data_IF_407328354225
#
_entry.id   IF_407328354225
#
_cell.length_a   1.000
_cell.length_b   1.000
_cell.length_c   1.000
_cell.angle_alpha   90.00
_cell.angle_beta   90.00
_cell.angle_gamma   90.00
#
_symmetry.space_group_name_H-M   'P 1'
#
loop_
_entity.id
_entity.type
_entity.pdbx_description
1 polymer ?
#
# COMPACT_ATOMS: atom_id res chain seq x y z
N UNK A 1 3.43 -77.54 -54.88
CA UNK A 1 3.83 -76.63 -56.14
C UNK A 1 2.38 -75.78 -56.98
N UNK A 2 1.98 -74.90 -56.52
CA UNK A 2 1.16 -73.85 -56.88
C UNK A 2 0.32 -73.14 -56.34
N UNK A 3 0.08 -72.12 -55.90
CA UNK A 3 -0.78 -70.52 -55.22
C UNK A 3 -2.31 -70.92 -55.73
N UNK A 4 -3.26 -70.78 -55.45
CA UNK A 4 -4.09 -69.49 -55.44
C UNK A 4 -4.97 -69.46 -54.45
N UNK A 5 -4.70 -68.09 -53.95
CA UNK A 5 -5.74 -67.09 -53.41
C UNK A 5 -6.79 -67.15 -53.62
N UNK A 6 -7.49 -67.08 -52.57
CA UNK A 6 -8.85 -65.77 -52.33
C UNK A 6 -8.71 -65.59 -50.75
N UNK A 7 -8.99 -64.38 -50.46
CA UNK A 7 -8.37 -63.42 -49.58
C UNK A 7 -9.74 -63.39 -48.62
N UNK A 8 -9.87 -63.61 -47.62
CA UNK A 8 -11.44 -63.13 -46.65
C UNK A 8 -10.75 -62.34 -45.93
N UNK A 9 -11.46 -61.24 -44.62
CA UNK A 9 -10.30 -60.63 -44.38
C UNK A 9 -10.37 -61.03 -42.67
N UNK A 10 -9.16 -60.33 -42.70
CA UNK A 10 -8.80 -61.10 -41.18
C UNK A 10 -8.99 -59.40 -40.12
N UNK A 11 -10.15 -59.28 -39.14
CA UNK A 11 -10.80 -58.82 -38.32
C UNK A 11 -9.68 -59.27 -37.12
N UNK A 12 -8.46 -58.76 -37.35
CA UNK A 12 -7.64 -58.80 -36.39
C UNK A 12 -8.36 -57.53 -35.21
N UNK A 13 -8.02 -56.94 -34.14
CA UNK A 13 -8.67 -56.16 -33.43
C UNK A 13 -7.57 -54.88 -33.35
N UNK A 14 -7.37 -53.95 -34.10
CA UNK A 14 -6.60 -52.70 -33.92
C UNK A 14 -6.44 -52.45 -32.76
N UNK A 15 -5.25 -52.51 -32.29
CA UNK A 15 -5.35 -51.56 -30.86
C UNK A 15 -5.94 -50.40 -31.43
N UNK A 16 -6.45 -50.02 -30.58
CA UNK A 16 -7.01 -48.58 -30.24
C UNK A 16 -6.18 -48.02 -29.90
N UNK A 17 -5.03 -47.11 -30.41
CA UNK A 17 -4.45 -45.74 -29.66
C UNK A 17 -5.07 -44.96 -29.40
N UNK A 18 -5.90 -45.35 -27.91
CA UNK A 18 -6.05 -44.17 -27.48
C UNK A 18 -4.89 -43.03 -27.62
N UNK A 19 -4.91 -42.61 -28.13
CA UNK A 19 -3.84 -40.93 -28.03
C UNK A 19 -4.26 -39.88 -26.92
N UNK A 20 -4.16 -40.63 -25.75
CA UNK A 20 -5.11 -39.81 -24.70
C UNK A 20 -3.81 -39.15 -24.40
N UNK A 21 -2.29 -38.95 -24.35
CA UNK A 21 -1.18 -38.95 -23.66
C UNK A 21 -0.74 -37.65 -23.91
N UNK A 22 -0.86 -36.46 -25.04
CA UNK A 22 -0.30 -36.03 -25.83
C UNK A 22 -1.06 -34.17 -24.82
N UNK A 23 -1.86 -34.35 -24.66
CA UNK A 23 -3.15 -33.34 -24.80
C UNK A 23 -2.60 -33.20 -22.82
N UNK A 24 -2.42 -33.83 -22.16
CA UNK A 24 -2.05 -33.80 -20.40
C UNK A 24 -1.07 -32.81 -20.02
N UNK A 25 0.44 -33.22 -21.23
CA UNK A 25 1.35 -32.40 -20.99
C UNK A 25 1.13 -30.76 -21.56
N UNK A 26 0.79 -30.86 -22.77
CA UNK A 26 0.52 -29.26 -23.27
C UNK A 26 -0.58 -28.41 -22.34
N UNK A 27 -1.19 -28.71 -21.65
CA UNK A 27 -1.90 -28.10 -20.37
C UNK A 27 -0.88 -28.06 -18.79
N UNK A 28 -0.56 -28.86 -18.67
CA UNK A 28 1.28 -28.92 -17.76
C UNK A 28 1.71 -27.48 -18.04
N UNK A 29 2.43 -27.36 -19.45
CA UNK A 29 3.24 -26.60 -20.02
C UNK A 29 2.47 -25.19 -20.06
N UNK A 30 0.94 -25.32 -20.44
CA UNK A 30 0.52 -24.04 -20.56
C UNK A 30 0.04 -23.06 -19.06
N UNK A 31 -0.17 -23.76 -18.13
CA UNK A 31 0.14 -23.16 -16.82
C UNK A 31 1.11 -23.32 -16.21
N UNK A 32 2.19 -24.04 -16.68
CA UNK A 32 3.81 -23.31 -16.20
C UNK A 32 4.27 -22.16 -16.60
N UNK A 33 3.62 -21.91 -18.26
CA UNK A 33 3.74 -20.30 -18.69
C UNK A 33 3.33 -19.67 -18.07
N UNK A 34 1.96 -19.12 -18.34
CA UNK A 34 0.86 -18.90 -17.01
C UNK A 34 1.76 -17.90 -15.85
N UNK A 35 1.89 -19.20 -15.00
CA UNK A 35 2.96 -18.98 -13.87
C UNK A 35 3.83 -18.45 -13.61
N UNK A 36 4.71 -18.52 -14.66
CA UNK A 36 6.18 -17.99 -14.94
C UNK A 36 5.37 -16.19 -15.58
N UNK A 37 4.70 -16.17 -16.49
CA UNK A 37 4.43 -15.17 -16.35
C UNK A 37 3.88 -14.08 -15.35
N UNK A 38 3.10 -15.09 -14.68
CA UNK A 38 3.01 -14.07 -13.41
C UNK A 38 4.05 -13.66 -12.46
N UNK A 39 4.80 -14.79 -11.99
CA UNK A 39 5.96 -14.32 -11.70
C UNK A 39 7.06 -13.33 -12.02
N UNK A 40 7.26 -12.77 -13.21
CA UNK A 40 7.72 -11.82 -13.93
C UNK A 40 7.29 -10.73 -13.36
N UNK A 41 5.80 -10.44 -14.08
CA UNK A 41 4.97 -9.55 -13.76
C UNK A 41 5.08 -8.84 -11.90
N UNK A 42 5.29 -10.10 -10.73
CA UNK A 42 4.86 -9.64 -9.73
C UNK A 42 6.46 -9.23 -9.36
N UNK A 43 7.29 -10.04 -9.55
CA UNK A 43 9.25 -8.84 -9.50
C UNK A 43 9.19 -8.17 -10.34
N UNK A 44 8.95 -7.55 -11.00
CA UNK A 44 8.80 -6.30 -11.55
C UNK A 44 8.04 -5.16 -10.82
N UNK A 45 6.99 -6.04 -10.54
CA UNK A 45 6.33 -4.81 -9.95
C UNK A 45 6.57 -4.31 -8.66
N UNK A 46 7.30 -5.57 -7.99
CA UNK A 46 7.81 -5.29 -6.74
C UNK A 46 8.90 -4.33 -6.55
N UNK A 47 9.99 -4.17 -7.57
CA UNK A 47 10.96 -3.73 -7.90
C UNK A 47 10.83 -2.29 -7.89
N UNK A 48 9.78 -1.76 -8.90
CA UNK A 48 9.68 -0.79 -9.49
C UNK A 48 8.73 0.15 -8.04
N UNK A 49 8.30 -0.45 -7.33
CA UNK A 49 7.63 -0.15 -6.28
C UNK A 49 8.16 -0.18 -4.48
N UNK A 50 9.00 -0.78 -4.65
CA UNK A 50 10.19 -0.97 -4.07
C UNK A 50 11.41 0.43 -4.16
N UNK A 51 11.90 0.54 -4.94
CA UNK A 51 12.72 1.73 -5.57
C UNK A 51 11.79 3.17 -5.43
N UNK A 52 10.31 3.21 -5.84
CA UNK A 52 9.62 4.14 -5.14
C UNK A 52 9.13 4.53 -4.18
N UNK A 53 9.48 3.83 -3.02
CA UNK A 53 9.54 3.24 -1.54
C UNK A 53 10.47 3.94 -0.83
N UNK A 54 11.59 3.58 -1.24
CA UNK A 54 13.43 4.11 -1.32
C UNK A 54 12.96 5.70 -1.41
N UNK A 55 12.54 6.04 -2.31
CA UNK A 55 13.11 7.19 -3.30
C UNK A 55 11.58 8.06 -2.42
N UNK A 56 10.95 7.93 -1.92
CA UNK A 56 9.95 8.70 -1.28
C UNK A 56 10.43 8.48 0.26
N UNK A 57 11.04 7.48 0.90
CA UNK A 57 11.60 7.49 2.47
C UNK A 57 12.29 8.57 2.71
N UNK A 58 13.44 8.67 1.29
CA UNK A 58 14.23 9.68 1.25
C UNK A 58 13.76 11.51 0.97
N UNK A 59 12.75 11.47 0.54
CA UNK A 59 12.16 12.84 -0.34
C UNK A 59 11.04 13.10 1.47
N UNK A 60 10.68 12.23 1.94
CA UNK A 60 10.17 12.68 3.22
C UNK A 60 10.57 13.32 4.74
N UNK A 61 11.72 11.88 4.42
CA UNK A 61 12.50 11.85 5.87
C UNK A 61 13.81 12.79 5.76
N UNK A 62 14.19 13.38 4.67
CA UNK A 62 15.52 14.54 4.15
C UNK A 62 16.65 14.25 5.57
N UNK A 63 16.72 15.11 5.59
CA UNK A 63 18.00 15.31 6.79
C UNK A 63 18.15 14.32 8.47
N UNK A 64 16.33 14.06 8.38
CA UNK A 64 16.61 12.90 9.47
C UNK A 64 16.91 11.65 9.51
N UNK A 65 16.91 11.55 7.82
CA UNK A 65 16.80 10.31 7.56
C UNK A 65 18.77 10.12 7.48
N UNK A 66 19.45 9.65 8.68
CA UNK A 66 20.91 9.37 8.64
C UNK A 66 21.59 7.71 8.65
N UNK A 67 20.07 6.75 8.16
CA UNK A 67 20.61 5.71 8.71
C UNK A 67 19.75 4.92 7.21
N UNK A 68 20.25 4.00 6.54
CA UNK A 68 19.28 3.23 5.55
C UNK A 68 18.35 2.90 6.35
N UNK A 69 17.09 3.11 6.02
CA UNK A 69 15.97 2.73 6.44
C UNK A 69 14.92 3.16 5.38
N UNK A 70 13.68 2.52 5.05
CA UNK A 70 13.01 2.00 3.62
C UNK A 70 11.55 2.18 4.98
N UNK A 71 10.76 2.92 4.96
CA UNK A 71 9.32 3.15 5.28
C UNK A 71 8.79 1.68 4.66
N UNK A 72 8.17 1.13 5.69
CA UNK A 72 7.14 0.08 6.09
C UNK A 72 8.47 -0.92 5.18
N UNK A 73 9.32 -1.23 5.27
CA UNK A 73 9.98 -2.65 5.28
C UNK A 73 9.96 -3.18 6.32
N UNK A 74 9.16 -3.99 6.86
CA UNK A 74 9.46 -4.43 8.37
C UNK A 74 8.24 -5.66 8.27
N UNK A 75 8.65 -6.51 9.11
CA UNK A 75 7.82 -8.09 9.28
C UNK A 75 6.10 -7.88 9.21
N UNK A 76 5.78 -6.80 9.77
CA UNK A 76 4.37 -6.67 9.57
C UNK A 76 3.78 -5.58 8.53
N UNK A 77 4.56 -5.47 7.48
CA UNK A 77 4.34 -4.61 6.27
C UNK A 77 3.73 -5.31 5.40
N UNK A 78 3.61 -4.61 4.04
CA UNK A 78 2.60 -4.88 3.28
C UNK A 78 4.04 -5.71 1.93
N UNK A 79 5.03 -5.16 2.42
CA UNK A 79 6.67 -5.36 1.58
C UNK A 79 7.00 -6.56 1.68
N UNK A 80 6.82 -6.95 3.35
CA UNK A 80 7.15 -8.19 3.82
C UNK A 80 6.75 -9.87 3.05
N UNK A 81 4.93 -9.36 3.10
CA UNK A 81 3.41 -10.35 2.16
C UNK A 81 4.38 -10.30 0.90
N UNK A 82 4.98 -9.49 0.28
CA UNK A 82 4.98 -9.66 -1.50
C UNK A 82 5.62 -10.40 -1.09
N UNK A 83 7.11 -10.25 -0.64
CA UNK A 83 7.84 -11.18 -0.66
C UNK A 83 7.98 -12.33 -0.33
N UNK A 84 7.07 -12.78 0.65
CA UNK A 84 6.61 -14.31 1.20
C UNK A 84 5.94 -14.60 -0.47
N UNK A 85 4.79 -13.82 -1.16
CA UNK A 85 3.96 -14.44 -2.05
C UNK A 85 4.53 -14.55 -3.19
N UNK A 86 5.63 -14.28 -3.80
CA UNK A 86 6.75 -14.05 -4.47
C UNK A 86 7.72 -15.17 -4.65
N UNK A 87 7.83 -15.48 -3.03
CA UNK A 87 8.56 -16.54 -2.74
C UNK A 87 7.77 -18.15 -3.01
N UNK A 88 6.53 -17.43 -2.67
CA UNK A 88 5.65 -18.64 -2.50
C UNK A 88 5.61 -19.50 -3.92
N UNK A 89 5.00 -18.91 -4.74
CA UNK A 89 4.76 -18.85 -6.49
C UNK A 89 6.02 -19.39 -7.17
N UNK A 90 7.05 -18.84 -6.78
CA UNK A 90 8.45 -19.65 -7.52
C UNK A 90 8.54 -21.07 -7.46
N UNK A 91 8.18 -21.31 -5.98
CA UNK A 91 8.16 -22.90 -4.95
C UNK A 91 7.17 -23.48 -5.82
N UNK A 92 5.75 -22.82 -5.96
CA UNK A 92 4.74 -23.77 -6.31
C UNK A 92 5.29 -23.84 -8.03
N UNK A 93 6.12 -22.80 -8.57
CA UNK A 93 6.54 -23.22 -10.02
C UNK A 93 7.68 -24.03 -10.10
N UNK A 94 8.66 -24.67 -9.31
CA UNK A 94 9.81 -25.16 -9.17
C UNK A 94 9.13 -26.97 -9.01
N UNK A 95 8.14 -26.87 -7.98
CA UNK A 95 7.34 -28.19 -7.58
C UNK A 95 6.55 -28.72 -8.67
N UNK A 96 5.33 -27.90 -9.36
CA UNK A 96 4.85 -28.12 -10.38
C UNK A 96 5.65 -28.57 -11.62
N UNK A 97 6.86 -28.05 -11.76
CA UNK A 97 7.90 -28.82 -12.94
C UNK A 97 8.46 -29.85 -12.72
N UNK A 98 8.47 -29.91 -11.12
CA UNK A 98 9.18 -31.51 -11.06
C UNK A 98 8.30 -32.52 -10.63
N UNK A 99 6.98 -32.27 -10.53
CA UNK A 99 6.26 -32.96 -10.30
C UNK A 99 5.62 -33.81 -11.99
N UNK A 100 5.60 -32.47 -12.76
CA UNK A 100 5.14 -32.75 -14.20
C UNK A 100 6.43 -33.35 -15.05
N UNK A 101 7.52 -33.13 -14.56
CA UNK A 101 9.07 -33.55 -15.11
C UNK A 101 9.01 -35.22 -14.58
N UNK A 102 8.88 -35.79 -13.27
CA UNK A 102 8.39 -37.45 -12.90
C UNK A 102 7.47 -37.90 -13.50
N UNK A 103 5.98 -36.94 -13.50
CA UNK A 103 4.82 -37.51 -14.78
C UNK A 103 5.71 -38.39 -15.99
N UNK A 104 6.41 -37.29 -16.70
CA UNK A 104 7.07 -37.94 -17.90
C UNK A 104 7.72 -38.43 -18.20
N UNK A 105 9.14 -38.66 -17.25
CA UNK A 105 9.61 -40.11 -16.37
C UNK A 105 8.51 -41.36 -16.61
N UNK A 106 7.63 -41.21 -15.97
CA UNK A 106 6.52 -42.68 -15.82
C UNK A 106 6.46 -43.08 -16.72
N UNK A 107 5.57 -41.84 -17.56
CA UNK A 107 5.44 -42.28 -19.16
C UNK A 107 6.01 -41.72 -20.35
N UNK A 108 6.89 -42.86 -20.51
CA UNK A 108 8.38 -42.59 -21.37
C UNK A 108 8.00 -43.10 -22.79
N UNK A 109 7.53 -41.48 -23.66
CA UNK A 109 7.49 -42.55 -25.41
C UNK A 109 8.24 -41.38 -26.06
N UNK A 110 8.15 -41.31 -27.45
CA UNK A 110 8.67 -40.42 -28.32
C UNK A 110 8.09 -39.14 -28.01
N UNK A 111 7.15 -38.82 -27.86
CA UNK A 111 6.20 -37.49 -27.92
C UNK A 111 6.36 -37.24 -26.51
N UNK A 112 6.88 -38.09 -25.45
CA UNK A 112 6.70 -36.79 -23.71
C UNK A 112 8.36 -36.70 -23.68
N UNK A 113 9.15 -37.63 -24.26
CA UNK A 113 10.32 -37.05 -24.39
C UNK A 113 10.43 -35.53 -24.60
N UNK A 114 9.75 -34.79 -26.07
CA UNK A 114 10.17 -33.58 -26.46
C UNK A 114 9.97 -32.39 -24.95
N UNK A 115 8.78 -33.15 -24.19
CA UNK A 115 8.43 -31.96 -22.83
C UNK A 115 9.91 -32.55 -21.85
N UNK A 116 10.61 -33.27 -21.47
CA UNK A 116 11.61 -33.43 -20.86
C UNK A 116 12.44 -31.64 -20.75
N UNK A 117 12.76 -31.36 -21.71
CA UNK A 117 13.14 -30.18 -22.17
C UNK A 117 12.77 -28.90 -21.50
N UNK A 118 11.24 -28.79 -21.52
CA UNK A 118 10.44 -27.68 -21.31
C UNK A 118 10.25 -27.86 -20.07
N UNK A 119 10.00 -28.82 -18.93
CA UNK A 119 9.91 -29.05 -17.21
C UNK A 119 11.75 -28.64 -16.52
N UNK A 120 12.50 -29.12 -17.51
CA UNK A 120 13.94 -28.57 -16.86
C UNK A 120 14.07 -27.58 -17.15
N UNK A 121 13.77 -27.10 -18.09
CA UNK A 121 13.55 -25.27 -18.43
C UNK A 121 12.55 -24.44 -17.51
N UNK A 122 11.40 -24.82 -16.90
CA UNK A 122 11.03 -24.43 -15.89
C UNK A 122 11.65 -24.61 -14.43
N UNK A 123 12.08 -25.64 -14.07
CA UNK A 123 13.01 -25.96 -12.59
C UNK A 123 13.79 -24.69 -12.88
N UNK A 124 14.51 -24.91 -13.47
CA UNK A 124 16.07 -23.70 -13.90
C UNK A 124 15.87 -22.79 -14.09
N UNK A 125 14.55 -21.84 -15.12
CA UNK A 125 13.85 -20.63 -14.78
C UNK A 125 13.60 -19.75 -13.64
N UNK A 126 12.79 -20.83 -12.95
CA UNK A 126 11.91 -19.98 -11.77
C UNK A 126 13.10 -20.18 -10.76
N UNK A 127 14.17 -21.52 -10.04
CA UNK A 127 15.48 -20.96 -9.64
C UNK A 127 16.36 -19.96 -9.93
N UNK A 128 16.85 -19.32 -11.13
CA UNK A 128 17.30 -18.07 -11.25
C UNK A 128 16.47 -17.30 -11.29
N UNK A 129 15.26 -17.08 -11.24
CA UNK A 129 14.36 -16.11 -10.98
C UNK A 129 13.87 -15.51 -10.04
N UNK A 130 14.09 -16.88 -8.43
CA UNK A 130 14.63 -16.61 -7.41
C UNK A 130 16.00 -16.08 -6.44
N UNK A 131 16.64 -16.39 -7.52
CA UNK A 131 18.00 -16.09 -6.82
C UNK A 131 18.40 -14.66 -7.59
N UNK A 132 17.92 -14.49 -8.88
CA UNK A 132 18.36 -13.28 -9.54
C UNK A 132 17.33 -11.82 -8.49
N UNK A 133 15.98 -12.35 -8.05
CA UNK A 133 14.93 -11.74 -7.16
C UNK A 133 15.82 -11.20 -5.94
N UNK A 134 16.43 -11.90 -5.33
CA UNK A 134 17.01 -12.25 -3.82
C UNK A 134 18.34 -11.07 -4.20
N UNK A 135 19.12 -11.56 -5.47
CA UNK A 135 20.38 -10.72 -5.84
C UNK A 135 19.72 -9.15 -5.79
N UNK A 136 18.93 -8.96 -6.58
CA UNK A 136 18.32 -7.64 -7.15
C UNK A 136 17.79 -6.75 -5.83
N UNK A 137 16.92 -7.44 -4.56
CA UNK A 137 16.53 -6.27 -3.67
C UNK A 137 17.73 -6.59 -2.90
N UNK A 138 18.92 -6.86 -3.09
CA UNK A 138 20.60 -6.80 -2.43
C UNK A 138 20.81 -5.22 -3.29
N UNK A 139 21.44 -5.76 -3.78
CA UNK A 139 21.99 -4.88 -4.65
C UNK A 139 21.03 -3.70 -5.08
N UNK A 140 19.82 -3.43 -5.14
CA UNK A 140 18.79 -2.07 -5.54
C UNK A 140 18.91 -0.97 -4.23
N UNK A 141 18.99 -2.26 -2.96
CA UNK A 141 18.91 -1.54 -1.55
C UNK A 141 20.61 -1.05 -1.35
N UNK A 142 21.60 -1.35 -1.58
CA UNK A 142 23.00 -1.30 -1.26
C UNK A 142 23.10 0.04 -1.98
N UNK A 143 22.50 0.06 -3.86
CA UNK A 143 22.98 1.17 -4.37
C UNK A 143 22.48 2.15 -4.18
N UNK A 144 21.08 2.50 -3.82
CA UNK A 144 20.10 3.54 -3.61
C UNK A 144 20.44 3.77 -2.23
N UNK A 145 21.40 3.56 -1.23
CA UNK A 145 21.63 3.68 -0.24
C UNK A 145 23.20 4.45 -0.20
N UNK A 146 23.82 3.87 -1.46
CA UNK A 146 25.48 4.47 -1.18
C UNK A 146 25.34 5.96 -1.32
N UNK A 147 25.53 6.65 -0.63
CA UNK A 147 25.19 8.66 -0.39
C UNK A 147 26.49 8.06 1.33
N UNK A 148 27.64 9.05 1.18
CA UNK A 148 28.01 8.99 2.47
C UNK A 148 27.55 9.20 3.66
N UNK A 149 26.27 9.74 4.46
CA UNK A 149 25.32 9.95 4.49
C UNK A 149 24.87 8.43 5.64
N UNK A 150 24.92 7.52 4.52
CA UNK A 150 24.22 6.25 5.10
C UNK A 150 25.52 5.39 5.10
N UNK A 151 27.28 5.99 4.75
CA UNK A 151 27.94 4.59 4.95
C UNK A 151 28.26 4.55 6.54
N UNK A 152 27.83 5.55 7.37
CA UNK A 152 28.45 5.34 8.92
C UNK A 152 27.94 4.29 9.79
N UNK A 153 28.94 3.95 10.65
CA UNK A 153 28.25 3.06 11.57
C UNK A 153 27.16 2.75 12.55
N UNK A 154 26.53 1.90 13.48
CA UNK A 154 25.58 2.24 14.53
C UNK A 154 26.32 3.57 14.92
N UNK A 155 27.21 3.45 15.72
CA UNK A 155 28.01 4.54 16.22
C UNK A 155 27.98 6.20 16.01
N UNK A 156 27.84 6.05 14.53
CA UNK A 156 28.23 7.25 13.89
C UNK A 156 26.60 7.76 14.05
N UNK A 157 26.13 6.68 13.92
CA UNK A 157 24.47 7.70 13.51
C UNK A 157 23.79 8.44 14.88
N UNK A 158 24.71 8.14 15.94
CA UNK A 158 24.55 8.66 17.60
C UNK A 158 24.70 10.36 17.11
N UNK A 159 26.23 10.53 16.48
CA UNK A 159 27.24 11.48 16.46
C UNK A 159 26.24 12.16 15.01
N UNK A 160 26.18 11.51 14.20
CA UNK A 160 25.25 12.16 13.51
C UNK A 160 23.84 13.25 13.66
N UNK A 161 23.06 12.53 14.63
CA UNK A 161 22.07 12.54 15.23
C UNK A 161 22.25 14.36 16.08
N UNK A 162 23.61 14.14 16.95
CA UNK A 162 24.15 15.04 17.84
C UNK A 162 24.64 16.46 16.53
N UNK A 163 25.01 16.07 15.54
CA UNK A 163 25.17 17.39 14.60
C UNK A 163 24.33 17.99 13.91
N UNK A 164 23.20 16.87 13.62
CA UNK A 164 21.96 17.65 13.39
C UNK A 164 20.98 18.19 14.38
N UNK A 165 21.04 18.15 15.39
CA UNK A 165 20.39 18.87 16.46
C UNK A 165 21.21 20.29 16.81
N UNK A 166 22.46 20.53 16.52
CA UNK A 166 23.67 21.33 16.52
C UNK A 166 22.75 22.22 15.16
N UNK A 167 22.83 21.74 14.10
CA UNK A 167 22.15 22.48 12.54
C UNK A 167 20.91 22.71 12.71
N UNK A 168 19.82 21.80 13.78
CA UNK A 168 18.55 22.18 13.45
C UNK A 168 18.15 23.52 14.42
N UNK A 169 19.11 23.88 15.78
CA UNK A 169 18.92 24.53 17.08
C UNK A 169 18.39 25.82 16.93
N UNK A 170 17.98 26.55 15.72
CA UNK A 170 17.23 27.88 15.86
C UNK A 170 16.16 27.38 15.56
N UNK A 171 15.59 26.52 15.11
CA UNK A 171 14.14 25.63 14.61
C UNK A 171 13.55 24.85 15.59
N UNK A 172 14.38 24.27 16.66
CA UNK A 172 14.00 23.68 17.67
C UNK A 172 12.72 24.51 19.22
N UNK A 173 11.94 23.99 18.81
CA UNK A 173 11.66 24.84 19.99
C UNK A 173 11.18 23.95 22.04
N UNK A 174 12.44 24.66 22.27
CA UNK A 174 13.28 24.76 23.52
C UNK A 174 11.69 24.14 24.89
N UNK A 175 10.31 24.86 24.19
CA UNK A 175 9.46 24.54 25.01
C UNK A 175 8.30 23.44 25.31
N UNK A 176 8.76 22.47 24.24
CA UNK A 176 8.17 21.33 23.97
C UNK A 176 7.34 20.70 25.59
N UNK A 177 6.26 20.16 25.54
CA UNK A 177 5.78 19.74 26.82
C UNK A 177 6.23 18.49 26.89
N UNK A 178 6.17 17.82 28.21
CA UNK A 178 6.79 16.58 28.90
C UNK A 178 6.31 15.57 28.57
N UNK A 179 5.02 15.94 28.64
CA UNK A 179 3.48 14.49 28.24
C UNK A 179 2.45 15.55 27.52
N UNK A 180 1.98 15.34 26.58
CA UNK A 180 0.73 14.83 25.89
C UNK A 180 -0.07 14.37 26.16
N UNK A 181 -1.50 14.23 26.72
CA UNK A 181 -2.65 13.75 26.86
C UNK A 181 -3.57 13.77 26.23
N UNK A 182 -4.24 12.40 25.35
CA UNK A 182 -5.04 12.75 24.34
C UNK A 182 -6.75 12.22 25.04
N UNK A 183 -7.83 13.06 24.80
CA UNK A 183 -9.04 12.28 24.75
C UNK A 183 -9.55 11.25 23.82
N UNK A 184 -8.58 10.20 24.43
CA UNK A 184 -9.12 9.29 23.66
C UNK A 184 -10.81 8.37 23.50
N UNK A 185 -11.51 8.62 24.44
CA UNK A 185 -12.55 8.31 24.51
C UNK A 185 -13.76 9.23 23.23
N UNK A 186 -13.11 10.52 22.96
CA UNK A 186 -13.85 11.66 22.86
C UNK A 186 -13.66 11.47 21.27
N UNK A 187 -11.97 10.77 21.06
CA UNK A 187 -11.66 10.51 19.57
C UNK A 187 -12.10 9.32 19.18
N UNK A 188 -12.24 8.33 20.09
CA UNK A 188 -12.63 7.06 19.28
C UNK A 188 -14.36 7.24 19.21
N UNK A 189 -15.41 8.20 19.64
CA UNK A 189 -16.80 8.37 19.27
C UNK A 189 -16.68 9.22 17.75
N UNK A 190 -15.82 9.63 17.32
CA UNK A 190 -15.21 10.36 15.88
C UNK A 190 -14.50 9.23 14.80
N UNK A 191 -13.85 8.80 15.23
CA UNK A 191 -12.77 7.87 14.73
C UNK A 191 -11.86 7.00 15.23
N UNK A 192 -12.19 5.88 15.36
CA UNK A 192 -11.43 4.83 16.18
C UNK A 192 -10.10 4.46 15.51
N UNK A 193 -10.35 4.59 13.92
CA UNK A 193 -8.82 4.27 13.55
C UNK A 193 -7.71 5.12 14.03
N UNK A 194 -8.19 6.41 13.72
CA UNK A 194 -7.35 7.83 14.30
C UNK A 194 -6.98 7.40 15.97
N UNK A 195 -7.89 7.24 16.41
CA UNK A 195 -7.92 6.88 17.91
C UNK A 195 -6.54 5.92 17.93
N UNK A 196 -6.73 5.12 17.44
CA UNK A 196 -5.44 3.78 17.99
C UNK A 196 -4.24 4.21 17.24
N UNK A 197 -4.15 4.74 16.30
CA UNK A 197 -2.80 5.30 15.39
C UNK A 197 -2.22 6.82 16.70
N UNK A 198 -3.17 7.27 16.81
CA UNK A 198 -2.96 8.57 17.79
C UNK A 198 -2.46 8.35 19.21
N UNK A 199 -3.00 7.60 19.99
CA UNK A 199 -2.73 6.84 20.92
C UNK A 199 -1.21 5.80 21.30
N UNK A 200 -0.82 5.35 20.27
CA UNK A 200 0.14 5.01 19.46
C UNK A 200 1.31 5.78 19.70
N UNK A 201 1.23 6.97 19.30
CA UNK A 201 1.97 8.47 18.75
C UNK A 201 2.41 8.72 20.32
N UNK A 202 1.21 8.99 20.73
CA UNK A 202 1.23 9.65 21.92
C UNK A 202 2.04 9.24 23.41
N UNK A 203 1.64 7.99 22.89
CA UNK A 203 2.25 6.87 24.26
C UNK A 203 4.05 6.66 24.02
N UNK A 204 4.44 6.68 22.60
CA UNK A 204 5.80 6.61 22.45
C UNK A 204 7.07 7.94 22.55
N UNK A 205 5.93 9.31 22.28
CA UNK A 205 6.12 10.23 22.69
C UNK A 205 6.55 10.50 23.85
N UNK A 206 5.56 10.15 25.02
CA UNK A 206 5.36 10.27 26.55
C UNK A 206 6.60 9.56 27.33
N UNK A 207 6.86 7.75 26.44
CA UNK A 207 7.83 7.53 26.96
C UNK A 207 9.13 7.32 26.44
N UNK A 208 9.25 8.47 25.88
CA UNK A 208 10.67 8.56 24.32
C UNK A 208 11.91 8.03 24.81
N UNK A 209 11.99 8.91 25.96
CA UNK A 209 13.65 8.90 26.37
C UNK A 209 13.56 7.59 27.61
N UNK A 210 13.00 6.50 27.59
CA UNK A 210 13.08 5.55 27.95
C UNK A 210 13.83 4.29 27.09
N UNK A 211 13.22 4.72 25.76
CA UNK A 211 13.41 3.74 24.58
C UNK A 211 15.15 3.85 24.58
N UNK A 212 15.43 2.65 24.08
CA UNK A 212 17.17 2.33 23.93
C UNK A 212 17.03 2.90 22.14
N UNK A 213 18.08 4.04 22.12
CA UNK A 213 18.17 5.00 20.85
C UNK A 213 17.67 4.17 19.25
N UNK A 214 18.14 2.66 19.28
CA UNK A 214 18.28 2.17 17.68
C UNK A 214 16.81 1.94 17.64
N UNK A 215 15.83 1.68 18.61
CA UNK A 215 14.22 1.37 18.60
C UNK A 215 13.76 2.75 18.35
N UNK A 216 14.41 3.34 19.70
CA UNK A 216 13.62 5.37 19.48
C UNK A 216 13.70 6.24 18.16
N UNK A 217 14.60 5.72 17.62
CA UNK A 217 15.07 6.81 16.37
C UNK A 217 14.18 5.83 15.30
N UNK A 218 14.21 4.51 14.72
CA UNK A 218 13.30 4.13 14.38
C UNK A 218 11.53 4.20 14.21
N UNK A 219 11.30 4.62 15.44
CA UNK A 219 9.97 5.03 15.94
C UNK A 219 9.68 6.51 15.47
N UNK A 220 10.79 7.13 16.05
CA UNK A 220 10.85 8.81 15.27
C UNK A 220 10.84 8.77 14.06
N UNK A 221 11.73 7.97 13.06
CA UNK A 221 11.72 8.29 11.17
C UNK A 221 10.07 7.70 11.06
N UNK A 222 9.42 6.44 11.37
CA UNK A 222 7.90 5.91 11.24
C UNK A 222 7.19 7.24 11.42
N UNK A 223 6.85 8.11 12.31
CA UNK A 223 5.52 8.93 12.79
C UNK A 223 6.51 10.20 11.68
N UNK A 224 7.63 10.32 11.86
CA UNK A 224 7.69 11.47 10.77
C UNK A 224 7.22 11.47 9.97
N UNK A 225 7.58 10.69 9.19
CA UNK A 225 7.77 10.17 7.41
C UNK A 225 6.11 10.02 7.30
N UNK A 226 5.24 9.35 8.56
CA UNK A 226 3.92 9.61 8.14
C UNK A 226 3.26 10.91 8.27
N UNK A 227 3.67 11.34 9.80
CA UNK A 227 2.97 12.90 9.65
C UNK A 227 3.29 13.74 8.49
N UNK A 228 5.04 13.73 7.85
CA UNK A 228 4.97 15.02 6.76
C UNK A 228 3.80 14.36 5.22
N UNK A 229 4.35 13.05 5.09
CA UNK A 229 3.09 12.19 3.87
C UNK A 229 2.21 12.94 4.46
N UNK A 230 1.33 12.32 5.05
CA UNK A 230 -0.23 13.51 5.67
C UNK A 230 -0.06 14.56 4.84
N UNK A 231 0.82 15.55 5.62
CA UNK A 231 0.72 16.92 5.18
C UNK A 231 0.87 17.12 3.93
N UNK A 232 1.84 16.59 3.32
CA UNK A 232 1.38 16.63 1.61
C UNK A 232 0.99 16.20 0.89
N UNK A 233 0.18 14.89 1.11
CA UNK A 233 -1.46 14.62 0.30
C UNK A 233 -2.18 15.57 0.66
N UNK A 234 -2.64 16.48 2.12
CA UNK A 234 -3.54 17.18 2.45
C UNK A 234 -3.57 18.48 1.43
N UNK A 235 -1.89 19.34 1.29
CA UNK A 235 -1.08 20.21 0.61
C UNK A 235 -1.90 20.07 -1.14
N UNK A 236 -1.67 18.38 -1.27
CA UNK A 236 -1.95 18.15 -3.30
C UNK A 236 -3.47 18.12 -3.30
N UNK A 237 -4.41 17.58 -2.11
CA UNK A 237 -5.85 17.63 -2.38
C UNK A 237 -6.30 19.32 -2.31
N UNK A 238 -5.88 19.88 -1.62
CA UNK A 238 -6.24 21.10 -0.99
C UNK A 238 -5.94 22.18 -2.30
N UNK A 239 -4.76 22.05 -3.11
CA UNK A 239 -4.41 22.81 -4.51
C UNK A 239 -4.90 22.22 -5.41
N UNK A 240 -5.52 20.85 -5.83
CA UNK A 240 -6.48 20.19 -6.38
C UNK A 240 -7.63 20.82 -6.51
N UNK A 241 -8.22 20.99 -5.43
CA UNK A 241 -9.60 21.60 -5.20
C UNK A 241 -9.62 22.75 -5.55
N UNK A 242 -8.62 23.78 -5.32
CA UNK A 242 -8.47 25.51 -5.54
C UNK A 242 -8.56 25.18 -6.52
N UNK A 243 -7.43 24.48 -7.66
CA UNK A 243 -7.47 24.63 -9.13
C UNK A 243 -8.99 24.28 -9.80
N UNK A 244 -10.00 23.33 -9.55
CA UNK A 244 -10.86 22.92 -9.93
C UNK A 244 -11.87 23.87 -9.57
N UNK A 245 -12.01 24.21 -8.13
CA UNK A 245 -12.93 25.47 -8.05
C UNK A 245 -12.94 26.85 -8.78
N UNK A 246 -11.64 27.05 -9.01
CA UNK A 246 -10.86 27.86 -9.67
C UNK A 246 -11.55 27.88 -11.45
N UNK A 247 -11.60 26.76 -11.99
CA UNK A 247 -12.21 26.21 -13.28
C UNK A 247 -13.50 25.96 -13.36
N UNK A 248 -14.53 25.49 -12.27
CA UNK A 248 -15.54 25.62 -12.01
C UNK A 248 -15.87 27.11 -12.05
N UNK A 249 -15.77 28.00 -11.46
CA UNK A 249 -15.65 29.34 -11.26
C UNK A 249 -15.38 30.03 -12.74
N UNK A 250 -14.81 29.60 -13.30
CA UNK A 250 -14.66 30.03 -15.03
C UNK A 250 -15.55 29.05 -15.70
N UNK A 251 -15.79 28.07 -15.64
CA UNK A 251 -16.79 27.58 -16.14
C UNK A 251 -18.58 27.71 -15.80
N UNK A 252 -18.57 28.32 -14.89
CA UNK A 252 -19.73 28.97 -14.98
C UNK A 252 -19.26 30.46 -14.97
N UNK A 253 -19.68 30.77 -16.51
CA UNK A 253 -20.43 32.21 -16.19
C UNK A 253 -21.54 32.47 -15.95
N UNK A 254 -21.42 33.66 -15.17
CA UNK A 254 -23.13 34.26 -14.69
C UNK A 254 -23.60 33.83 -16.22
N UNK A 255 -24.57 32.33 -16.25
CA UNK A 255 -25.32 32.20 -17.37
C UNK A 255 -26.34 33.36 -16.98
N UNK A 256 -26.60 34.19 -17.32
CA UNK A 256 -27.51 35.61 -17.33
C UNK A 256 -28.59 34.84 -17.88
N UNK A 257 -29.80 34.27 -16.55
CA UNK A 257 -30.75 33.88 -16.60
C UNK A 257 -32.30 34.09 -17.72
N UNK A 258 -31.55 35.08 -18.44
CA UNK A 258 -32.13 35.61 -19.29
C UNK A 258 -32.95 35.05 -20.66
N UNK A 259 -31.99 34.06 -21.05
CA UNK A 259 -32.34 33.30 -22.31
C UNK A 259 -32.00 31.99 -22.48
N UNK A 260 -32.25 31.01 -21.60
CA UNK A 260 -32.82 29.38 -21.89
C UNK A 260 -33.94 29.11 -22.38
N UNK A 261 -34.23 28.56 -23.59
CA UNK A 261 -35.01 27.79 -23.98
C UNK A 261 -36.00 27.20 -23.30
N UNK A 262 -37.41 26.64 -23.37
CA UNK A 262 -38.94 26.23 -22.31
C UNK A 262 -38.07 24.44 -22.33
N UNK A 263 -37.38 23.95 -23.08
CA UNK A 263 -37.12 22.70 -23.36
C UNK A 263 -36.05 22.73 -22.56
N UNK A 264 -34.94 23.76 -22.40
CA UNK A 264 -33.66 23.52 -21.97
C UNK A 264 -34.08 23.54 -20.29
N UNK A 265 -34.94 24.07 -19.55
CA UNK A 265 -35.21 24.53 -18.37
C UNK A 265 -36.46 23.18 -17.89
N UNK A 266 -37.45 22.63 -18.72
CA UNK A 266 -37.85 21.38 -18.73
C UNK A 266 -37.05 19.94 -18.50
N UNK A 267 -35.64 20.42 -19.14
CA UNK A 267 -34.62 18.59 -18.87
C UNK A 267 -34.17 19.31 -17.69
N UNK A 268 -33.65 20.59 -17.06
CA UNK A 268 -32.56 20.82 -15.67
C UNK A 268 -34.19 20.72 -14.79
N UNK A 269 -35.19 20.72 -14.73
CA UNK A 269 -36.25 20.90 -13.85
C UNK A 269 -36.61 18.80 -13.89
N UNK A 270 -36.90 18.37 -15.03
CA UNK A 270 -36.74 16.48 -14.87
C UNK A 270 -35.38 16.10 -13.93
N UNK A 271 -34.39 16.76 -14.38
CA UNK A 271 -33.05 15.82 -13.60
C UNK A 271 -32.73 16.36 -12.32
N UNK A 272 -33.25 17.69 -11.67
CA UNK A 272 -33.75 17.72 -10.59
C UNK A 272 -34.99 16.79 -9.47
N UNK A 273 -36.12 16.37 -10.40
CA UNK A 273 -37.22 16.07 -9.86
C UNK A 273 -36.82 14.64 -9.51
N UNK A 274 -36.18 14.20 -10.78
CA UNK A 274 -35.12 12.46 -10.43
C UNK A 274 -34.09 12.62 -9.73
N UNK A 275 -33.23 13.14 -9.49
CA UNK A 275 -32.10 13.43 -8.09
C UNK A 275 -33.29 13.78 -6.88
N UNK A 276 -34.29 14.43 -6.74
CA UNK A 276 -35.42 14.41 -5.47
C UNK A 276 -36.12 13.29 -5.45
N UNK A 277 -36.50 12.31 -6.22
CA UNK A 277 -37.14 11.09 -6.08
C UNK A 277 -36.48 9.94 -5.76
N UNK A 278 -34.82 10.25 -6.19
CA UNK A 278 -33.89 9.15 -5.37
C UNK A 278 -33.68 9.56 -4.29
N UNK A 279 -33.33 10.81 -4.05
CA UNK A 279 -33.52 11.22 -2.45
C UNK A 279 -34.17 11.31 -1.67
N UNK A 280 -35.64 10.87 -2.27
CA UNK A 280 -36.85 10.82 -1.09
C UNK A 280 -36.79 9.04 -1.22
N UNK A 281 -36.58 8.57 -2.10
CA UNK A 281 -36.79 6.88 -2.35
C UNK A 281 -35.58 6.24 -0.58
N UNK A 282 -34.49 6.79 -0.84
CA UNK A 282 -33.49 6.47 0.00
C UNK A 282 -33.81 7.59 1.69
N UNK A 283 -33.86 8.79 1.30
CA UNK A 283 -34.54 9.10 2.71
C UNK A 283 -36.05 7.82 3.53
N UNK A 284 -36.69 7.43 2.90
CA UNK A 284 -37.67 6.41 3.03
C UNK A 284 -37.19 5.09 3.27
N UNK A 285 -36.09 4.76 3.16
CA UNK A 285 -35.24 3.49 3.27
C UNK A 285 -34.42 3.78 5.08
N UNK A 286 -33.67 5.23 4.43
CA UNK A 286 -33.25 5.65 6.24
C UNK A 286 -33.87 5.72 7.26
N UNK A 287 -35.11 6.40 6.98
CA UNK A 287 -36.37 6.85 8.32
C UNK A 287 -36.82 5.37 9.04
N UNK A 288 -36.72 3.74 7.88
CA UNK A 288 -37.31 2.43 9.10
C UNK A 288 -35.79 2.19 9.43
N UNK A 289 -34.45 3.10 9.64
CA UNK A 289 -33.39 2.28 10.08
C UNK A 289 -32.97 2.68 11.63
N UNK A 290 -32.85 1.89 12.35
CA UNK A 290 -31.98 2.38 13.71
C UNK A 290 -31.27 2.84 13.60
N UNK A 291 -30.57 4.10 14.62
CA UNK A 291 -30.01 5.12 14.94
C UNK A 291 -28.76 4.58 14.69
N UNK A 292 -28.23 3.60 15.41
CA UNK A 292 -26.84 2.61 15.07
C UNK A 292 -26.46 2.56 13.47
N UNK A 293 -27.65 1.73 13.43
CA UNK A 293 -27.36 0.77 11.88
C UNK A 293 -27.44 2.34 10.56
N UNK A 294 -27.82 3.18 10.95
CA UNK A 294 -27.91 4.19 9.84
C UNK A 294 -26.45 5.03 10.36
N UNK A 295 -26.05 5.60 11.70
CA UNK A 295 -24.90 5.50 11.81
C UNK A 295 -23.19 5.09 10.77
N UNK A 296 -23.91 3.21 11.08
CA UNK A 296 -22.59 2.44 10.64
C UNK A 296 -22.58 2.28 9.03
N UNK A 297 -23.78 2.06 8.57
CA UNK A 297 -24.60 2.12 7.12
C UNK A 297 -23.77 4.07 6.17
N UNK A 298 -23.91 4.67 7.35
CA UNK A 298 -23.27 6.43 6.88
C UNK A 298 -21.86 6.30 6.46
N UNK A 299 -21.37 5.77 7.76
CA UNK A 299 -20.06 5.58 8.49
C UNK A 299 -19.36 4.62 6.93
N UNK A 300 -19.94 3.59 6.78
CA UNK A 300 -19.37 2.72 5.93
C UNK A 300 -19.92 3.03 3.77
N UNK A 301 -20.58 4.11 4.17
CA UNK A 301 -20.67 4.97 3.01
C UNK A 301 -19.60 6.04 2.62
N UNK A 302 -19.41 6.83 3.70
CA UNK A 302 -18.69 7.72 3.74
C UNK A 302 -16.83 7.24 3.88
N UNK A 303 -16.96 6.04 4.51
CA UNK A 303 -15.33 5.53 3.80
C UNK A 303 -15.62 4.55 2.38
N UNK A 304 -16.44 3.99 1.77
CA UNK A 304 -16.81 3.66 0.37
C UNK A 304 -16.19 5.08 -0.40
N UNK A 305 -17.19 5.75 -0.35
CA UNK A 305 -16.82 7.12 -0.78
C UNK A 305 -15.56 7.92 -0.86
N UNK A 306 -15.01 7.84 0.21
CA UNK A 306 -13.78 8.08 0.11
C UNK A 306 -12.65 7.09 -0.65
N UNK A 307 -13.09 6.08 -0.16
CA UNK A 307 -11.86 5.05 -0.27
C UNK A 307 -11.73 5.12 -2.07
N UNK A 308 -12.62 5.40 -2.44
CA UNK A 308 -13.33 5.37 -4.21
C UNK A 308 -13.10 6.99 -5.00
N UNK A 309 -13.09 8.48 -3.97
CA UNK A 309 -12.49 9.12 -3.96
C UNK A 309 -11.17 9.29 -4.91
N UNK A 310 -10.77 9.87 -5.89
CA UNK A 310 -9.76 10.13 -7.15
C UNK A 310 -8.20 10.97 -6.32
N UNK A 311 -8.84 11.90 -5.10
CA UNK A 311 -8.42 12.84 -4.40
C UNK A 311 -7.72 11.49 -3.25
N UNK A 312 -8.29 10.97 -2.42
CA UNK A 312 -7.69 10.03 -1.63
C UNK A 312 -7.21 8.57 -2.02
N UNK A 313 -7.69 8.24 -3.09
CA UNK A 313 -6.79 7.22 -4.38
C UNK A 313 -5.56 6.82 -3.90
N UNK A 314 -4.78 8.27 -3.78
CA UNK A 314 -3.50 8.32 -3.75
C UNK A 314 -2.72 7.68 -2.35
N UNK A 315 -3.96 7.86 -1.53
CA UNK A 315 -3.73 7.41 0.13
C UNK A 315 -4.23 6.24 0.34
N UNK A 316 -4.93 5.29 0.08
CA UNK A 316 -5.48 4.12 0.21
C UNK A 316 -3.99 3.07 0.53
N UNK A 317 -4.73 1.54 0.75
CA UNK A 317 -3.74 1.07 0.26
C UNK A 317 -3.65 0.52 -0.97
N UNK A 318 -2.32 0.90 -1.59
CA UNK A 318 -1.68 -0.36 -2.66
C UNK A 318 -0.42 -1.16 -1.94
N UNK A 319 -1.13 -1.96 -1.84
CA UNK A 319 -0.01 -3.20 -0.82
C UNK A 319 1.28 -3.12 -1.61
N UNK A 320 2.22 -2.75 -2.53
CA UNK A 320 3.05 -2.69 -3.79
C UNK A 320 3.76 -1.61 -2.92
N UNK A 321 2.86 -0.25 -2.82
CA UNK A 321 3.98 1.08 -2.40
C UNK A 321 4.07 0.55 -0.20
N UNK A 322 5.34 0.37 -0.34
CA UNK A 322 5.24 -0.29 1.70
C UNK A 322 5.08 1.01 2.32
N UNK A 323 5.13 2.38 1.97
CA UNK A 323 5.47 3.46 2.80
C UNK A 323 3.58 3.26 2.93
N UNK A 324 2.86 3.22 2.33
CA UNK A 324 1.15 3.07 2.04
C UNK A 324 0.80 1.67 3.10
N UNK A 325 1.44 1.94 4.58
CA UNK A 325 0.93 0.95 5.37
C UNK A 325 -0.95 1.17 6.00
N UNK A 326 -1.50 0.49 6.82
CA UNK A 326 -2.61 0.68 7.11
C UNK A 326 -3.06 1.46 8.32
N UNK A 327 -1.49 2.59 9.04
CA UNK A 327 -1.31 3.10 9.61
C UNK A 327 -1.72 4.58 9.07
N UNK A 328 -0.86 4.83 7.97
CA UNK A 328 -1.44 5.47 7.01
C UNK A 328 -2.44 5.97 6.40
N UNK A 329 -3.24 4.93 6.07
CA UNK A 329 -4.88 4.92 5.58
C UNK A 329 -5.78 5.36 6.64
N UNK A 330 -5.40 5.34 7.99
CA UNK A 330 -5.88 4.97 9.03
C UNK A 330 -6.31 6.68 9.67
N UNK A 331 -5.08 7.35 8.97
CA UNK A 331 -4.74 8.70 8.42
C UNK A 331 -6.03 9.65 8.37
N UNK A 332 -6.29 8.64 7.06
CA UNK A 332 -7.46 9.62 6.14
C UNK A 332 -8.41 8.80 6.21
N UNK A 333 -8.91 7.64 6.91
CA UNK A 333 -10.25 7.47 6.93
C UNK A 333 -11.32 8.69 7.60
N UNK A 334 -10.86 10.00 8.31
CA UNK A 334 -11.48 10.94 8.60
C UNK A 334 -10.77 12.37 8.35
N UNK A 335 -10.11 12.49 7.37
CA UNK A 335 -9.21 13.61 7.77
C UNK A 335 -9.75 15.19 8.46
N UNK A 336 -10.69 15.14 8.43
CA UNK A 336 -11.29 16.43 9.38
C UNK A 336 -11.77 15.96 10.83
N UNK A 337 -11.02 15.28 11.28
CA UNK A 337 -11.36 14.91 12.76
C UNK A 337 -10.70 16.17 13.27
N UNK A 338 -11.58 16.44 14.75
CA UNK A 338 -11.03 17.26 15.95
C UNK A 338 -10.29 16.54 16.63
N UNK A 339 -8.82 16.72 17.26
CA UNK A 339 -8.60 15.98 18.10
C UNK A 339 -8.26 17.20 19.19
N UNK A 340 -8.66 16.31 20.65
CA UNK A 340 -8.67 17.17 21.92
C UNK A 340 -7.62 16.85 22.36
N UNK A 341 -7.03 17.44 23.17
CA UNK A 341 -5.39 16.92 23.84
C UNK A 341 -5.38 18.09 25.23
N UNK A 342 -4.64 17.46 25.82
CA UNK A 342 -3.61 18.47 26.85
C UNK A 342 -2.24 18.29 26.99
N UNK A 343 -1.86 19.42 27.74
CA UNK A 343 -0.38 19.54 27.51
C UNK A 343 0.32 20.17 29.04
N UNK A 344 0.61 18.72 29.73
CA UNK A 344 1.37 18.33 30.65
C UNK A 344 0.34 19.26 31.96
N UNK A 345 1.47 20.08 32.99
CA UNK A 345 0.79 20.78 34.07
C UNK A 345 -0.77 21.43 34.28
N UNK A 346 -0.72 22.50 32.93
CA UNK A 346 -2.10 23.27 32.63
C UNK A 346 -2.84 22.30 32.28
N UNK A 347 -4.18 22.19 33.36
CA UNK A 347 -5.65 21.36 32.65
C UNK A 347 -6.04 21.86 31.41
N UNK A 348 -5.64 22.83 30.58
CA UNK A 348 -5.88 23.31 29.70
C UNK A 348 -6.37 22.63 28.39
N UNK A 349 -7.56 22.19 28.03
CA UNK A 349 -7.86 21.10 26.87
C UNK A 349 -7.84 22.26 25.65
N UNK A 350 -7.29 21.49 24.70
CA UNK A 350 -7.06 22.18 23.48
C UNK A 350 -7.74 21.51 21.93
N UNK A 351 -8.47 21.60 21.42
CA UNK A 351 -8.92 21.42 20.86
C UNK A 351 -8.69 21.61 19.39
N UNK A 352 -8.02 20.94 17.57
CA UNK A 352 -7.58 21.46 16.64
C UNK A 352 -7.83 20.65 15.71
N UNK A 353 -8.20 20.93 14.35
CA UNK A 353 -7.73 19.89 13.30
C UNK A 353 -7.02 19.12 13.43
N UNK A 354 -7.11 17.92 13.18
CA UNK A 354 -6.18 16.99 13.07
C UNK A 354 -4.92 17.69 12.39
N UNK A 355 -4.94 18.52 10.86
CA UNK A 355 -4.05 18.65 10.38
C UNK A 355 -2.94 19.99 10.81
N UNK A 356 -4.14 20.80 11.73
CA UNK A 356 -3.53 21.77 12.83
C UNK A 356 -2.46 20.87 14.06
N UNK A 357 -2.97 20.54 14.45
CA UNK A 357 -2.80 19.30 15.30
C UNK A 357 -1.14 18.71 14.98
N UNK A 358 -1.17 17.78 13.63
CA UNK A 358 0.22 17.38 12.93
C UNK A 358 0.98 18.42 12.89
N UNK A 359 0.95 19.22 12.72
CA UNK A 359 2.21 20.36 12.77
C UNK A 359 2.58 20.90 13.68
N UNK A 360 2.06 20.95 14.45
CA UNK A 360 1.94 21.41 16.33
C UNK A 360 3.31 20.08 16.76
N UNK A 361 2.31 18.68 16.23
CA UNK A 361 2.66 17.78 17.05
C UNK A 361 4.04 17.30 16.83
N UNK A 362 4.69 17.25 15.39
CA UNK A 362 5.84 16.85 14.67
C UNK A 362 6.76 18.05 15.34
N UNK A 363 6.38 19.28 16.01
CA UNK A 363 7.58 20.02 16.26
C UNK A 363 8.00 19.87 17.39
N UNK A 364 6.96 19.41 18.44
CA UNK A 364 6.99 18.78 20.15
C UNK A 364 8.06 17.67 19.77
N UNK A 365 7.44 16.39 18.34
CA UNK A 365 8.26 14.93 18.63
C UNK A 365 9.59 15.40 17.74
N UNK A 366 10.03 16.78 17.20
CA UNK A 366 11.32 16.73 16.45
C UNK A 366 11.98 17.40 17.75
N UNK A 367 11.42 18.22 18.32
CA UNK A 367 12.24 18.87 19.37
C UNK A 367 12.44 18.01 20.89
N UNK A 368 11.67 17.09 20.81
CA UNK A 368 11.63 16.31 22.14
C UNK A 368 13.02 15.41 22.06
N UNK A 369 12.86 14.64 20.26
CA UNK A 369 13.66 14.00 19.75
C UNK A 369 15.24 14.28 19.98
N UNK A 370 15.42 15.38 19.43
CA UNK A 370 17.04 16.24 19.63
C UNK A 370 17.17 16.54 20.37
N UNK A 371 16.28 17.44 21.44
CA UNK A 371 16.98 18.00 22.57
C UNK A 371 17.57 17.47 23.35
N UNK A 372 16.51 15.98 24.12
CA UNK A 372 17.17 14.61 24.93
C UNK A 372 18.35 14.01 24.47
N UNK A 373 19.10 14.60 23.04
CA UNK A 373 20.25 13.61 23.01
C UNK A 373 21.52 14.59 23.82
N UNK A 374 22.34 13.74 24.27
CA UNK A 374 23.31 14.31 25.16
C UNK A 374 24.60 13.56 24.08
#
# INVERSE_FOLDING_TARGET
>A
MINLFLKSESSSPTPETSNTGSGSFLIYSLLLTLLAIINIYLIIKFFVNYKRSISKTKEVLDKYLVKKYVQGFNFKSNAFYNTILISILLSVQIIFSSVALSKVYANLNEASKTYISFFIAGITFATLLGLSFAIALGVIYHIKFNYPQYKSKDSDVYSEIISLKEIEKPTLNNKYPKKIDLDVEKLKSSNVLLSNVLKKWITFYNTMEEVKFKKQYNLFLDQLFKINYFNEVQLKIKNYNEKHSEIENELLPEIEKSNLDKIEKEIIWMDKMDKKAKILNEIKELAKMSKEEFNKKYEEYVYSARANDPLYQSATKNSWLFYRDSEVEDLFFNPNTTVNYSLGEDKKVYEKELGEFFKEYKDYLVSKFLLTKE
#
